data_IF_537592119995
#
_entry.id   IF_537592119995
#
_cell.length_a   1.000
_cell.length_b   1.000
_cell.length_c   1.000
_cell.angle_alpha   90.00
_cell.angle_beta   90.00
_cell.angle_gamma   90.00
#
_symmetry.space_group_name_H-M   'P 1'
#
loop_
_entity.id
_entity.type
_entity.pdbx_description
1 polymer ?
#
# COMPACT_ATOMS: atom_id res chain seq x y z
N UNK A 1 29.68 -25.70 -1.14
CA UNK A 1 28.52 -25.34 -0.11
C UNK A 1 29.04 -26.21 0.80
N UNK A 2 28.49 -27.36 0.74
CA UNK A 2 28.86 -29.04 1.17
C UNK A 2 30.00 -28.99 1.59
N UNK A 3 31.32 -29.34 0.73
CA UNK A 3 32.48 -29.23 0.77
C UNK A 3 33.12 -28.45 2.00
N UNK A 4 32.13 -26.99 2.38
CA UNK A 4 32.57 -26.36 3.24
C UNK A 4 32.08 -25.90 4.94
N UNK A 5 31.02 -26.79 5.21
CA UNK A 5 29.67 -26.67 5.89
C UNK A 5 29.19 -28.36 6.22
N UNK A 6 29.45 -29.21 5.76
CA UNK A 6 28.99 -30.86 5.81
C UNK A 6 27.56 -30.75 5.27
N UNK A 7 26.69 -29.79 5.06
CA UNK A 7 25.40 -29.91 5.15
C UNK A 7 25.30 -29.78 3.39
N UNK A 8 24.39 -30.95 3.45
CA UNK A 8 23.58 -30.89 2.09
C UNK A 8 22.36 -29.87 2.10
N UNK A 9 22.35 -28.95 1.13
CA UNK A 9 21.62 -28.04 0.74
C UNK A 9 21.03 -27.88 -0.58
N UNK A 10 21.06 -29.39 -0.88
CA UNK A 10 20.24 -29.65 -1.85
C UNK A 10 18.35 -29.21 -1.95
N UNK A 11 17.93 -29.82 -0.90
CA UNK A 11 16.91 -29.53 -0.40
C UNK A 11 16.83 -28.09 -0.53
N UNK A 12 17.24 -26.97 0.08
CA UNK A 12 16.95 -25.29 0.04
C UNK A 12 16.82 -25.26 -1.59
N UNK A 13 17.96 -25.96 -2.51
CA UNK A 13 18.10 -25.02 -3.47
C UNK A 13 16.57 -26.01 -4.77
N UNK A 14 16.20 -27.04 -4.43
CA UNK A 14 15.31 -27.50 -4.88
C UNK A 14 14.05 -26.80 -4.39
N UNK A 15 13.42 -25.97 -3.19
CA UNK A 15 12.63 -25.55 -2.60
C UNK A 15 12.50 -23.92 -3.21
N UNK A 16 13.56 -23.35 -3.36
CA UNK A 16 13.62 -21.85 -3.42
C UNK A 16 14.51 -21.55 -4.75
N UNK A 17 15.71 -22.46 -5.62
CA UNK A 17 15.80 -21.86 -6.65
C UNK A 17 15.27 -22.51 -7.74
N UNK A 18 15.36 -24.22 -7.96
CA UNK A 18 14.65 -24.73 -8.88
C UNK A 18 12.93 -24.41 -9.11
N UNK A 19 12.31 -24.33 -7.70
CA UNK A 19 10.97 -23.80 -7.79
C UNK A 19 10.87 -22.49 -7.13
N UNK A 20 9.70 -21.91 -8.10
CA UNK A 20 9.81 -20.46 -7.78
C UNK A 20 8.38 -20.38 -6.74
N UNK A 21 8.42 -19.52 -6.09
CA UNK A 21 7.50 -18.79 -4.67
C UNK A 21 8.13 -19.14 -3.90
N UNK A 22 7.57 -19.27 -2.40
CA UNK A 22 7.99 -19.26 -0.84
C UNK A 22 7.21 -19.73 0.26
N UNK A 23 6.87 -19.97 0.91
CA UNK A 23 6.14 -20.69 2.15
C UNK A 23 5.23 -19.31 2.45
N UNK A 24 3.90 -19.68 2.85
CA UNK A 24 3.02 -18.93 3.30
C UNK A 24 2.64 -19.86 4.32
N UNK A 25 2.91 -19.05 5.69
CA UNK A 25 2.28 -19.79 7.02
C UNK A 25 1.47 -19.05 7.70
N UNK A 26 0.63 -19.62 8.46
CA UNK A 26 -0.97 -18.82 9.01
C UNK A 26 -0.28 -20.17 10.30
N UNK A 27 0.06 -19.15 11.35
CA UNK A 27 0.68 -19.50 12.48
C UNK A 27 -0.33 -19.85 14.09
N UNK A 28 -0.98 -20.34 14.44
CA UNK A 28 -2.25 -20.33 15.64
C UNK A 28 -1.03 -20.56 17.05
N UNK A 29 -1.25 -19.62 18.00
CA UNK A 29 -0.48 -20.35 19.17
C UNK A 29 -1.85 -20.08 20.34
N UNK A 30 -2.32 -21.46 21.11
CA UNK A 30 -2.64 -21.19 22.90
C UNK A 30 -1.98 -21.61 23.51
N UNK A 31 -2.65 -21.01 24.87
CA UNK A 31 -2.18 -21.57 26.23
C UNK A 31 -3.22 -22.14 26.78
N UNK A 32 -2.81 -23.31 27.50
CA UNK A 32 -3.19 -24.62 28.50
C UNK A 32 -3.09 -24.16 29.73
N UNK A 33 -3.46 -23.45 30.47
CA UNK A 33 -3.46 -23.03 31.95
C UNK A 33 -3.57 -23.98 32.86
N UNK A 34 -4.00 -25.27 32.88
CA UNK A 34 -4.32 -26.12 33.56
C UNK A 34 -3.07 -27.17 33.54
N UNK A 35 -2.79 -27.61 32.23
CA UNK A 35 -2.14 -28.30 32.04
C UNK A 35 -0.82 -27.53 31.66
N UNK A 36 -0.36 -26.39 31.43
CA UNK A 36 0.53 -25.39 31.41
C UNK A 36 1.44 -26.18 29.99
N UNK A 37 0.74 -26.18 29.17
CA UNK A 37 0.89 -26.31 27.57
C UNK A 37 0.74 -25.53 26.73
N UNK A 38 1.63 -25.12 26.01
CA UNK A 38 1.38 -24.52 24.83
C UNK A 38 1.60 -25.32 23.40
N UNK A 39 0.37 -24.67 22.91
CA UNK A 39 -0.20 -25.33 21.39
C UNK A 39 0.32 -24.40 20.17
N UNK A 40 1.12 -24.87 19.05
CA UNK A 40 1.32 -24.59 17.90
C UNK A 40 0.88 -24.65 17.13
N UNK A 41 -0.18 -24.44 15.92
CA UNK A 41 -0.61 -24.82 14.95
C UNK A 41 0.20 -24.26 13.91
N UNK A 42 0.48 -24.83 13.08
CA UNK A 42 1.59 -23.76 11.41
C UNK A 42 0.70 -24.30 10.68
N UNK A 43 -0.29 -23.95 9.89
CA UNK A 43 -0.82 -24.30 8.75
C UNK A 43 0.33 -23.59 7.36
N UNK A 44 0.60 -24.29 6.38
CA UNK A 44 0.94 -23.86 4.76
C UNK A 44 -0.29 -23.43 3.75
N UNK A 45 -0.73 -22.09 3.66
CA UNK A 45 -1.80 -21.65 3.20
C UNK A 45 -1.81 -21.68 1.41
N UNK A 46 -0.45 -21.80 1.10
CA UNK A 46 0.14 -22.20 -0.45
C UNK A 46 -0.46 -23.21 -0.99
N UNK A 47 -0.46 -23.35 -2.41
CA UNK A 47 -1.07 -24.52 -3.37
C UNK A 47 -0.03 -25.46 -2.45
N UNK A 48 -1.17 -26.61 -2.65
CA UNK A 48 -0.65 -28.08 -1.37
C UNK A 48 -0.08 -28.49 -2.46
N UNK A 49 0.11 -28.77 -4.00
CA UNK A 49 1.58 -29.16 -4.63
C UNK A 49 2.67 -28.83 -4.56
N UNK A 50 3.04 -27.39 -3.92
CA UNK A 50 4.24 -26.45 -3.38
C UNK A 50 4.89 -26.88 -2.10
N UNK A 51 4.35 -27.60 -1.01
CA UNK A 51 4.69 -27.94 0.74
C UNK A 51 6.22 -27.65 0.41
N UNK A 52 5.85 -26.82 1.35
CA UNK A 52 7.56 -26.94 1.75
C UNK A 52 8.07 -27.74 3.07
N UNK A 53 9.67 -28.23 2.96
CA UNK A 53 9.74 -29.15 4.41
C UNK A 53 11.01 -28.41 4.56
N UNK A 54 10.77 -27.25 5.37
CA UNK A 54 12.08 -26.72 6.59
C UNK A 54 12.27 -26.73 7.77
N UNK A 55 13.01 -26.99 8.75
CA UNK A 55 13.16 -26.96 10.11
C UNK A 55 13.64 -25.33 10.53
N UNK A 56 12.10 -24.89 11.26
CA UNK A 56 11.89 -23.21 11.51
C UNK A 56 12.27 -23.53 13.20
N UNK A 57 13.17 -22.57 13.27
CA UNK A 57 13.56 -22.09 14.75
C UNK A 57 11.95 -21.62 15.25
N UNK A 58 11.29 -21.66 16.57
CA UNK A 58 10.54 -21.60 17.02
C UNK A 58 10.98 -21.09 18.94
N UNK A 59 10.83 -19.76 19.32
CA UNK A 59 11.26 -19.83 20.68
C UNK A 59 9.48 -19.10 21.35
N UNK A 60 9.80 -19.64 22.35
CA UNK A 60 9.09 -19.36 23.90
C UNK A 60 9.57 -17.78 24.34
N UNK A 61 9.24 -16.86 24.43
CA UNK A 61 10.00 -15.73 25.05
C UNK A 61 9.29 -15.14 25.98
N UNK A 62 10.49 -15.01 27.53
CA UNK A 62 9.88 -14.86 28.81
C UNK A 62 11.19 -13.06 29.22
N UNK A 63 9.91 -12.33 29.55
CA UNK A 63 10.85 -10.99 29.97
C UNK A 63 12.01 -10.98 30.90
N UNK A 64 11.54 -12.02 31.81
CA UNK A 64 12.40 -12.20 32.91
C UNK A 64 13.57 -13.36 33.32
N UNK A 65 13.38 -14.30 31.79
CA UNK A 65 14.75 -15.06 31.23
C UNK A 65 14.94 -15.73 29.89
N UNK A 66 15.38 -16.81 29.81
CA UNK A 66 16.38 -16.82 28.73
C UNK A 66 14.94 -17.51 28.34
N UNK A 67 14.74 -17.26 26.40
CA UNK A 67 14.29 -18.16 25.56
C UNK A 67 14.04 -19.14 25.61
N UNK A 68 12.85 -20.12 25.55
CA UNK A 68 12.99 -21.77 25.16
C UNK A 68 13.02 -21.91 23.51
N UNK A 69 13.97 -22.52 22.89
CA UNK A 69 14.05 -22.36 21.40
C UNK A 69 14.08 -23.85 21.00
N UNK A 70 12.85 -23.76 19.85
CA UNK A 70 12.72 -25.48 19.64
C UNK A 70 12.88 -25.64 17.77
N UNK A 71 13.38 -26.22 17.29
CA UNK A 71 13.51 -26.36 15.73
C UNK A 71 12.63 -27.39 15.32
N UNK A 72 11.69 -26.53 14.37
CA UNK A 72 10.30 -27.61 14.26
C UNK A 72 10.32 -27.44 12.96
N UNK A 73 10.26 -28.87 12.58
CA UNK A 73 10.41 -29.72 10.85
C UNK A 73 8.16 -29.66 10.48
N UNK A 74 8.29 -27.84 9.78
CA UNK A 74 7.24 -28.07 8.88
C UNK A 74 7.48 -28.38 7.68
N UNK A 75 6.64 -29.74 6.71
CA UNK A 75 6.60 -30.36 5.73
C UNK A 75 5.18 -31.09 5.29
N UNK A 76 4.20 -30.47 5.98
CA UNK A 76 3.06 -30.68 6.09
C UNK A 76 1.76 -29.38 5.93
N UNK A 77 0.80 -29.71 5.12
CA UNK A 77 -0.20 -28.64 5.25
C UNK A 77 -0.81 -28.09 6.62
N UNK A 78 -0.61 -28.89 7.15
CA UNK A 78 -1.03 -28.31 8.79
C UNK A 78 -0.31 -29.37 9.90
N UNK A 79 0.07 -28.95 10.71
CA UNK A 79 0.83 -29.67 11.86
C UNK A 79 0.36 -28.95 13.26
N UNK A 80 0.03 -29.62 14.02
CA UNK A 80 -0.38 -29.37 15.57
C UNK A 80 1.21 -29.44 16.55
N UNK A 81 1.95 -29.09 17.22
CA UNK A 81 2.99 -29.30 17.99
C UNK A 81 2.22 -28.91 19.43
N UNK A 82 2.41 -29.67 20.31
CA UNK A 82 2.94 -29.07 22.39
C UNK A 82 4.00 -29.42 22.67
N UNK A 83 3.81 -28.34 23.30
CA UNK A 83 5.50 -27.93 24.69
C UNK A 83 4.60 -27.81 26.03
N UNK A 84 4.88 -28.82 27.03
CA UNK A 84 5.12 -28.67 28.20
C UNK A 84 5.90 -27.33 28.52
N UNK A 85 5.60 -26.09 29.40
CA UNK A 85 6.68 -25.03 29.43
C UNK A 85 6.16 -25.43 31.05
N UNK A 86 7.07 -24.87 31.98
CA UNK A 86 7.08 -24.45 33.15
C UNK A 86 6.16 -23.20 33.54
N UNK A 87 6.25 -21.91 32.77
CA UNK A 87 5.01 -21.28 32.72
C UNK A 87 4.65 -20.47 31.56
N UNK A 88 3.48 -19.58 31.28
CA UNK A 88 3.03 -19.37 30.05
C UNK A 88 4.06 -18.34 29.78
N UNK A 89 4.45 -18.45 28.36
CA UNK A 89 5.35 -17.37 27.92
C UNK A 89 4.79 -16.13 27.23
N UNK A 90 5.31 -14.60 27.64
CA UNK A 90 5.00 -13.42 27.40
C UNK A 90 4.68 -13.37 26.26
N UNK A 91 5.34 -14.23 25.19
CA UNK A 91 4.91 -14.32 23.45
C UNK A 91 5.69 -15.19 22.62
N UNK A 92 6.14 -15.40 21.42
CA UNK A 92 6.02 -16.70 20.72
C UNK A 92 6.67 -16.21 19.39
N UNK A 93 7.95 -16.40 19.06
CA UNK A 93 8.75 -15.85 17.87
C UNK A 93 8.48 -17.08 16.76
N UNK A 94 7.88 -16.90 16.03
CA UNK A 94 8.08 -17.82 14.96
C UNK A 94 8.91 -17.48 14.01
N UNK A 95 9.99 -18.69 13.52
CA UNK A 95 11.14 -18.28 12.88
C UNK A 95 12.53 -17.25 13.58
N UNK A 96 12.80 -17.71 14.72
CA UNK A 96 13.83 -16.86 15.61
C UNK A 96 14.72 -16.19 14.39
N UNK A 97 14.77 -15.35 14.34
CA UNK A 97 16.08 -14.48 13.90
C UNK A 97 15.71 -14.36 12.09
N UNK A 98 14.62 -14.18 11.80
CA UNK A 98 13.92 -14.35 10.43
C UNK A 98 14.84 -14.99 9.38
N UNK A 99 15.24 -16.17 9.64
CA UNK A 99 16.05 -16.83 8.57
C UNK A 99 15.95 -17.27 7.38
N UNK A 100 14.48 -17.57 6.51
CA UNK A 100 13.70 -17.81 5.50
C UNK A 100 13.03 -16.84 5.01
N UNK A 101 13.03 -16.97 3.67
CA UNK A 101 11.89 -16.42 2.92
C UNK A 101 10.77 -16.49 2.98
N UNK A 102 9.66 -16.23 3.53
CA UNK A 102 8.28 -16.69 4.00
C UNK A 102 7.69 -15.44 3.79
N UNK A 103 5.87 -15.50 3.91
CA UNK A 103 5.11 -14.61 4.60
C UNK A 103 4.89 -15.26 5.95
N UNK A 104 4.32 -15.02 6.60
CA UNK A 104 3.59 -15.15 7.98
C UNK A 104 2.67 -14.39 8.29
N UNK A 105 1.47 -15.13 8.69
CA UNK A 105 -0.13 -14.54 9.34
C UNK A 105 0.24 -15.26 10.84
N UNK A 106 0.01 -14.32 11.83
CA UNK A 106 -0.10 -14.54 12.98
C UNK A 106 -1.17 -14.82 13.59
N UNK A 107 -1.71 -15.71 14.30
CA UNK A 107 -3.22 -15.92 15.08
C UNK A 107 -3.07 -16.32 16.25
N UNK A 108 -1.90 -15.61 17.29
CA UNK A 108 -2.47 -15.57 18.23
C UNK A 108 -3.38 -14.57 19.52
N UNK A 109 -3.26 -15.01 20.41
CA UNK A 109 -4.06 -13.53 21.33
C UNK A 109 -3.13 -12.14 22.09
N UNK A 110 -4.41 -11.32 21.73
CA UNK A 110 -4.24 -9.99 21.79
C UNK A 110 -3.06 -9.72 22.69
N UNK A 111 -3.13 -9.95 24.12
CA UNK A 111 -2.42 -9.71 24.81
C UNK A 111 -0.45 -10.29 24.78
N UNK A 112 -0.38 -11.58 23.87
CA UNK A 112 1.04 -12.18 23.19
C UNK A 112 1.46 -11.15 21.86
N UNK A 113 0.41 -10.63 21.16
CA UNK A 113 1.33 -10.00 20.46
C UNK A 113 1.48 -8.30 20.54
N UNK A 114 0.91 -7.82 21.69
CA UNK A 114 1.62 -6.65 22.59
C UNK A 114 2.38 -6.87 23.16
N UNK A 115 2.73 -7.59 23.30
CA UNK A 115 3.86 -8.60 24.50
C UNK A 115 5.38 -8.31 23.38
N UNK A 116 4.62 -8.39 22.39
CA UNK A 116 5.77 -9.04 21.41
C UNK A 116 5.69 -8.14 20.48
N UNK A 117 5.08 -7.00 20.13
CA UNK A 117 4.93 -5.98 19.21
C UNK A 117 6.05 -4.69 20.11
N UNK A 118 5.85 -4.91 21.34
CA UNK A 118 6.26 -3.65 22.63
C UNK A 118 8.37 -4.46 22.94
N UNK A 119 8.25 -5.54 22.98
CA UNK A 119 9.34 -6.06 23.59
C UNK A 119 10.67 -7.01 22.81
N UNK A 120 10.11 -7.38 21.53
CA UNK A 120 10.51 -8.37 20.93
C UNK A 120 11.90 -7.31 20.24
N UNK A 121 13.08 -7.89 20.68
CA UNK A 121 14.20 -7.06 19.89
C UNK A 121 14.17 -7.35 18.91
N UNK A 122 13.47 -8.26 17.59
CA UNK A 122 13.19 -8.15 16.04
C UNK A 122 12.45 -7.82 15.30
N UNK A 123 12.98 -6.50 14.91
CA UNK A 123 11.88 -5.50 14.20
C UNK A 123 10.97 -6.12 13.13
N UNK A 124 11.28 -7.31 12.56
CA UNK A 124 10.58 -8.31 11.82
C UNK A 124 9.68 -8.75 12.60
N UNK A 125 9.97 -8.82 13.38
CA UNK A 125 8.78 -9.76 14.31
C UNK A 125 7.45 -8.99 15.27
N UNK A 126 8.41 -7.86 15.38
CA UNK A 126 7.73 -6.44 16.15
C UNK A 126 6.33 -6.13 14.50
N UNK A 127 6.87 -5.76 13.26
CA UNK A 127 5.71 -6.15 12.04
C UNK A 127 4.95 -7.00 12.34
N UNK A 128 5.33 -8.21 12.11
CA UNK A 128 4.09 -9.16 12.18
C UNK A 128 3.37 -9.39 13.54
N UNK A 129 3.97 -8.61 14.48
CA UNK A 129 2.99 -7.99 15.62
C UNK A 129 2.18 -7.42 15.52
N UNK A 130 2.23 -6.29 14.81
CA UNK A 130 1.74 -4.83 14.22
C UNK A 130 0.50 -5.34 13.52
N UNK A 131 1.02 -5.86 12.48
CA UNK A 131 -0.41 -6.63 11.27
C UNK A 131 -1.35 -7.50 12.24
N UNK A 132 -0.88 -8.55 13.13
CA UNK A 132 -2.07 -9.28 13.50
C UNK A 132 -2.89 -8.45 14.55
N UNK A 133 -2.16 -7.73 15.06
CA UNK A 133 -2.95 -6.98 15.99
C UNK A 133 -3.50 -5.76 15.29
N UNK A 134 -3.69 -5.63 14.01
CA UNK A 134 -4.61 -4.57 13.02
C UNK A 134 -6.01 -5.72 12.78
N UNK A 135 -5.59 -6.98 12.61
CA UNK A 135 -6.31 -7.87 12.19
C UNK A 135 -7.59 -7.89 13.22
N UNK A 136 -7.08 -8.42 14.18
CA UNK A 136 -7.96 -8.31 15.44
C UNK A 136 -8.89 -6.82 15.45
N UNK A 137 -8.88 -5.76 15.19
CA UNK A 137 -9.82 -4.74 14.82
C UNK A 137 -10.09 -4.16 16.29
N UNK A 138 -10.87 -3.44 16.60
CA UNK A 138 -11.32 -2.63 17.99
C UNK A 138 -10.37 -1.66 18.63
N UNK A 139 -11.07 -1.03 19.62
CA UNK A 139 -10.41 -0.15 20.15
C UNK A 139 -8.79 -0.68 20.92
N UNK A 140 -8.79 -1.78 21.42
CA UNK A 140 -7.27 -2.30 22.18
C UNK A 140 -6.52 -2.06 21.00
N UNK A 141 -6.66 -2.69 19.67
CA UNK A 141 -6.12 -2.74 18.53
C UNK A 141 -5.26 -1.63 18.71
N UNK A 142 -6.15 -0.35 18.28
CA UNK A 142 -5.74 1.08 18.08
C UNK A 142 -5.14 1.45 18.97
N UNK A 143 -5.16 1.30 20.22
CA UNK A 143 -4.67 1.84 21.34
C UNK A 143 -2.81 1.17 21.41
N UNK A 144 -2.97 -0.02 21.20
CA UNK A 144 -1.68 -0.59 21.04
C UNK A 144 -0.97 -0.32 20.04
N UNK A 145 -1.55 -0.08 18.89
CA UNK A 145 -0.86 0.87 17.49
C UNK A 145 -0.30 1.72 18.01
N UNK A 146 -1.52 2.61 18.44
CA UNK A 146 -1.03 4.01 18.88
C UNK A 146 0.05 4.72 19.69
N UNK A 147 0.07 3.83 20.51
CA UNK A 147 1.45 3.47 21.68
C UNK A 147 2.52 3.07 20.97
N UNK A 148 2.69 2.01 19.91
CA UNK A 148 3.85 1.37 19.02
C UNK A 148 4.45 2.70 18.20
N UNK A 149 3.30 3.59 17.78
CA UNK A 149 3.84 4.77 16.73
C UNK A 149 4.49 5.92 17.30
N UNK A 150 4.18 5.83 18.31
CA UNK A 150 4.65 7.06 19.81
C UNK A 150 6.07 6.52 19.99
N UNK A 151 6.04 5.35 20.51
CA UNK A 151 7.39 4.70 21.31
C UNK A 151 8.90 3.33 20.66
N UNK A 152 7.86 3.34 19.62
CA UNK A 152 8.58 2.08 18.96
C UNK A 152 10.18 3.14 18.42
N UNK A 153 11.50 2.36 18.58
CA UNK A 153 12.84 2.87 17.99
C UNK A 153 13.05 2.84 16.60
N UNK A 154 12.31 2.03 16.29
CA UNK A 154 12.31 1.25 14.80
C UNK A 154 11.67 2.32 13.56
N UNK A 155 12.21 3.40 13.14
CA UNK A 155 11.12 4.04 11.67
C UNK A 155 10.79 2.95 11.29
N UNK A 156 11.38 2.03 10.76
CA UNK A 156 10.44 1.01 9.84
C UNK A 156 9.40 0.14 10.05
N UNK A 157 9.17 -0.41 11.35
CA UNK A 157 8.28 -0.51 12.44
C UNK A 157 7.15 0.30 12.38
N UNK A 158 7.49 1.56 12.72
CA UNK A 158 6.88 2.78 12.93
C UNK A 158 5.85 3.33 11.59
N UNK A 159 6.56 2.87 10.44
CA UNK A 159 5.58 2.82 8.97
C UNK A 159 4.77 2.18 9.01
N UNK A 160 5.14 0.55 9.58
CA UNK A 160 4.39 -0.28 9.15
C UNK A 160 2.91 -0.15 10.27
N UNK A 161 3.32 0.41 11.08
CA UNK A 161 2.41 0.75 12.47
C UNK A 161 1.17 1.61 11.83
N UNK A 162 2.01 2.84 11.50
CA UNK A 162 0.75 3.67 10.47
C UNK A 162 -0.08 2.96 9.70
N UNK A 163 0.55 2.68 8.65
CA UNK A 163 -0.18 1.61 7.47
C UNK A 163 -1.20 0.79 8.23
N UNK A 164 -0.80 -0.05 9.26
CA UNK A 164 -2.17 -0.55 10.11
C UNK A 164 -3.25 0.09 10.96
N UNK A 165 -2.54 1.11 11.36
CA UNK A 165 -3.47 2.31 11.83
C UNK A 165 -4.80 2.72 10.60
N UNK A 166 -4.25 3.44 9.35
CA UNK A 166 -4.90 3.55 8.24
C UNK A 166 -5.96 2.16 8.02
N UNK A 167 -5.86 0.96 8.03
CA UNK A 167 -6.57 0.23 7.62
C UNK A 167 -7.82 0.08 8.71
N UNK A 168 -7.17 0.62 10.03
CA UNK A 168 -8.65 0.25 10.68
C UNK A 168 -9.48 1.23 10.61
N UNK A 169 -9.08 2.83 10.21
CA UNK A 169 -9.89 3.74 9.56
C UNK A 169 -11.14 4.31 10.92
N UNK A 170 -11.26 3.96 12.33
CA UNK A 170 -11.57 4.28 13.07
C UNK A 170 -11.05 6.61 13.81
N UNK A 171 -12.19 6.82 13.96
CA UNK A 171 -11.59 8.15 14.39
C UNK A 171 -10.14 8.35 15.41
N UNK A 172 -10.50 7.42 16.14
CA UNK A 172 -9.46 6.96 16.86
C UNK A 172 -7.71 6.49 16.60
N UNK A 173 -8.06 6.48 15.31
CA UNK A 173 -6.60 5.57 14.76
C UNK A 173 -6.79 6.88 13.82
N UNK A 174 -7.12 7.59 13.03
CA UNK A 174 -7.20 9.03 12.78
C UNK A 174 -6.34 10.36 13.93
N UNK A 175 -6.74 10.28 14.93
CA UNK A 175 -6.29 11.12 16.10
C UNK A 175 -4.90 10.35 16.62
N UNK A 176 -4.46 9.32 16.42
CA UNK A 176 -3.26 8.70 16.66
C UNK A 176 -2.39 8.98 15.12
N UNK A 177 -2.52 8.98 14.20
CA UNK A 177 -2.12 9.26 12.67
C UNK A 177 -1.68 10.50 12.57
N UNK A 178 -2.61 11.41 13.39
CA UNK A 178 -2.82 12.92 13.26
C UNK A 178 -1.28 13.32 13.87
N UNK A 179 -1.29 13.33 15.56
CA UNK A 179 0.21 13.16 16.46
C UNK A 179 1.03 13.06 15.86
N UNK A 180 1.60 11.43 15.03
CA UNK A 180 2.27 11.13 14.65
C UNK A 180 3.24 11.94 13.02
N UNK A 181 2.23 12.86 12.49
CA UNK A 181 2.46 13.73 11.30
C UNK A 181 4.26 14.87 12.18
N UNK A 182 4.47 14.37 13.27
CA UNK A 182 5.71 15.41 13.86
C UNK A 182 7.00 14.09 14.02
N UNK A 183 6.63 12.89 13.46
CA UNK A 183 8.06 11.91 13.64
C UNK A 183 9.01 12.59 12.90
N UNK A 184 10.51 12.04 13.83
CA UNK A 184 11.34 12.42 13.25
C UNK A 184 12.00 12.03 11.75
N UNK A 185 11.51 10.75 11.31
CA UNK A 185 11.44 10.17 10.18
C UNK A 185 10.34 10.75 9.13
N UNK A 186 11.19 11.06 8.10
CA UNK A 186 10.39 11.39 7.31
C UNK A 186 9.51 10.20 6.25
N UNK A 187 10.13 9.16 6.18
CA UNK A 187 9.39 7.78 5.95
C UNK A 187 7.90 7.42 6.51
N UNK A 188 8.31 7.67 8.27
CA UNK A 188 7.18 7.61 8.69
C UNK A 188 6.26 8.42 8.40
N UNK A 189 6.11 9.93 8.38
CA UNK A 189 5.39 11.03 7.89
C UNK A 189 4.56 11.03 6.76
N UNK A 190 5.34 10.32 5.86
CA UNK A 190 4.97 9.94 4.48
C UNK A 190 3.74 8.86 4.52
N UNK A 191 4.22 7.69 5.12
CA UNK A 191 3.57 6.76 5.37
C UNK A 191 1.88 6.86 6.08
N UNK A 192 1.86 8.10 7.15
CA UNK A 192 0.95 8.36 7.51
C UNK A 192 -0.14 9.59 7.05
N UNK A 193 1.01 10.45 6.01
CA UNK A 193 0.54 11.03 4.88
C UNK A 193 -0.50 10.08 3.84
N UNK A 194 -0.06 9.34 3.79
CA UNK A 194 -0.51 8.29 3.04
C UNK A 194 -2.05 7.40 3.43
N UNK A 195 -1.82 6.88 4.80
CA UNK A 195 -2.38 6.26 5.49
C UNK A 195 -4.16 7.65 5.65
N UNK A 196 -3.49 8.97 6.13
CA UNK A 196 -4.21 9.87 6.31
C UNK A 196 -5.87 10.19 5.03
N UNK A 197 -5.00 10.21 3.86
CA UNK A 197 -5.35 10.77 2.64
C UNK A 197 -6.36 8.99 2.18
N UNK A 198 -6.22 8.05 2.47
CA UNK A 198 -7.29 7.01 2.35
C UNK A 198 -8.14 6.84 2.95
N UNK A 199 -7.76 7.56 4.42
CA UNK A 199 -9.10 7.65 4.98
C UNK A 199 -10.59 8.46 5.18
N UNK A 200 -9.70 9.27 4.57
CA UNK A 200 -10.87 10.36 3.94
C UNK A 200 -11.68 11.06 4.79
N UNK A 201 -12.01 11.64 6.29
CA UNK A 201 -12.68 12.19 6.80
C UNK A 201 -11.69 13.63 7.11
N UNK A 202 -12.65 14.54 7.54
CA UNK A 202 -12.59 15.96 7.49
C UNK A 202 -11.09 16.45 8.78
N UNK A 203 -11.13 15.74 9.62
CA UNK A 203 -9.87 16.01 10.44
C UNK A 203 -8.53 15.55 9.86
N UNK A 204 -8.84 14.44 8.89
CA UNK A 204 -7.70 14.03 7.91
C UNK A 204 -7.02 14.87 7.34
N UNK A 205 -8.61 15.53 6.08
CA UNK A 205 -8.40 16.71 5.70
C UNK A 205 -7.72 17.75 5.68
N UNK A 206 -8.13 18.35 7.07
CA UNK A 206 -7.59 19.69 7.62
C UNK A 206 -5.89 19.06 8.12
N UNK A 207 -5.86 18.31 8.75
CA UNK A 207 -4.29 18.06 8.60
C UNK A 207 -3.18 18.43 7.59
N UNK A 208 -3.97 17.32 6.47
CA UNK A 208 -2.90 17.71 5.26
C UNK A 208 -3.07 18.65 4.50
N UNK A 209 -4.07 19.44 4.57
CA UNK A 209 -4.23 20.83 4.39
C UNK A 209 -3.32 21.74 4.98
N UNK A 210 -3.17 21.54 6.09
CA UNK A 210 -2.16 22.50 7.55
C UNK A 210 -0.67 22.12 7.07
N UNK A 211 -0.49 20.64 6.81
CA UNK A 211 0.98 20.52 6.27
C UNK A 211 1.13 20.84 4.97
N UNK A 212 0.10 20.52 3.87
CA UNK A 212 1.32 21.27 2.94
C UNK A 212 1.10 22.77 2.94
N UNK A 213 0.23 23.50 3.79
CA UNK A 213 0.33 24.65 3.46
C UNK A 213 1.39 25.38 4.35
N UNK A 214 1.97 24.73 5.69
CA UNK A 214 3.00 25.06 6.48
C UNK A 214 4.71 24.39 6.01
N UNK A 215 4.62 23.75 5.07
CA UNK A 215 5.46 22.32 4.08
C UNK A 215 6.17 21.55 5.12
N UNK A 216 7.20 20.81 4.73
CA UNK A 216 7.42 19.64 5.74
C UNK A 216 9.33 19.60 4.89
N UNK A 217 10.41 19.48 5.76
CA UNK A 217 11.15 19.80 5.68
C UNK A 217 11.93 18.55 4.20
N UNK A 218 10.91 16.88 3.68
CA UNK A 218 10.92 16.73 2.86
C UNK A 218 10.13 16.83 1.86
N UNK A 219 10.63 16.71 0.91
CA UNK A 219 9.91 17.21 -0.30
C UNK A 219 8.95 16.09 -0.84
N UNK A 220 9.25 14.69 -0.34
CA UNK A 220 8.99 13.38 -0.97
C UNK A 220 7.48 13.57 0.22
N UNK A 221 7.25 13.64 1.79
CA UNK A 221 6.16 14.61 2.77
C UNK A 221 5.22 15.29 1.95
N UNK A 222 5.60 16.63 1.32
CA UNK A 222 5.27 17.35 0.67
C UNK A 222 4.20 16.91 -0.86
N UNK A 223 5.12 16.00 -0.89
CA UNK A 223 4.40 15.86 -2.68
C UNK A 223 3.73 14.44 -2.40
N UNK A 224 3.67 13.65 -1.05
CA UNK A 224 2.29 13.13 -0.80
C UNK A 224 1.72 13.38 -0.68
N UNK A 225 1.40 14.34 0.25
CA UNK A 225 0.59 15.48 0.64
C UNK A 225 -0.26 15.79 -0.28
N UNK A 226 0.41 16.54 -1.15
CA UNK A 226 -0.78 17.19 -2.22
C UNK A 226 -1.41 15.96 -2.85
N UNK A 227 -0.62 15.11 -3.49
CA UNK A 227 -1.32 13.70 -3.86
C UNK A 227 -2.29 13.41 -3.52
N UNK A 228 -2.39 13.09 -1.86
CA UNK A 228 -3.61 12.52 -1.29
C UNK A 228 -4.45 13.45 -0.73
N UNK A 229 -4.16 14.98 -0.57
CA UNK A 229 -5.73 15.85 -1.12
C UNK A 229 -6.20 15.59 -2.04
N UNK A 230 -6.03 15.29 -3.44
CA UNK A 230 -6.64 15.52 -4.30
C UNK A 230 -7.12 13.84 -4.23
N UNK A 231 -6.77 12.79 -3.62
CA UNK A 231 -7.98 11.39 -3.61
C UNK A 231 -8.97 12.14 -2.70
N UNK A 232 -9.05 13.23 -1.86
CA UNK A 232 -9.71 12.59 -0.54
C UNK A 232 -11.34 13.99 -1.28
N UNK A 233 -11.24 14.53 -2.51
CA UNK A 233 -12.72 15.22 -2.84
C UNK A 233 -13.37 14.32 -3.12
N UNK A 234 -14.12 13.88 -2.60
CA UNK A 234 -15.20 12.31 -2.67
C UNK A 234 -16.10 12.38 -1.51
N UNK A 235 -16.94 11.93 -1.35
CA UNK A 235 -18.23 11.86 -0.81
C UNK A 235 -18.55 13.15 -0.13
N UNK A 236 -17.91 12.90 1.42
CA UNK A 236 -18.46 14.11 2.53
C UNK A 236 -17.70 15.31 2.26
N UNK A 237 -16.47 15.19 1.68
CA UNK A 237 -15.12 16.08 0.81
C UNK A 237 -15.86 16.85 0.05
N UNK A 238 -16.40 15.78 -0.96
CA UNK A 238 -16.51 16.39 -3.06
C UNK A 238 -16.68 18.09 -2.68
N UNK A 239 -17.15 18.87 -1.52
CA UNK A 239 -17.35 19.92 -1.89
C UNK A 239 -16.24 20.45 -1.56
N UNK A 240 -15.01 20.24 -0.63
CA UNK A 240 -13.98 20.34 -1.45
C UNK A 240 -12.89 20.54 -2.53
N UNK A 241 -13.73 20.28 -3.70
CA UNK A 241 -12.44 20.23 -4.85
C UNK A 241 -11.97 21.57 -5.18
N UNK A 242 -12.60 22.34 -4.88
CA UNK A 242 -12.68 23.58 -5.53
C UNK A 242 -11.20 24.29 -5.23
N UNK A 243 -11.31 24.21 -3.54
CA UNK A 243 -10.37 24.64 -2.41
C UNK A 243 -9.01 23.86 -2.69
N UNK A 244 -9.24 22.54 -2.73
CA UNK A 244 -7.91 21.77 -3.30
C UNK A 244 -6.69 21.70 -4.47
N UNK A 245 -8.02 22.19 -5.45
CA UNK A 245 -7.82 22.66 -6.90
C UNK A 245 -6.59 23.68 -6.48
N UNK A 246 -7.26 25.10 -6.44
CA UNK A 246 -6.38 26.24 -5.94
C UNK A 246 -5.52 25.79 -5.06
N UNK A 247 -5.35 24.92 -4.36
CA UNK A 247 -4.20 24.66 -3.47
C UNK A 247 -3.27 24.28 -4.12
N UNK A 248 -3.87 23.40 -4.66
CA UNK A 248 -2.43 22.49 -5.71
C UNK A 248 -1.94 23.40 -6.96
N UNK A 249 -2.94 24.04 -7.50
CA UNK A 249 -2.46 24.98 -8.18
C UNK A 249 -1.37 26.13 -8.02
N UNK A 250 -1.33 26.62 -6.39
CA UNK A 250 -0.55 27.15 -5.58
C UNK A 250 0.65 26.75 -5.53
N UNK A 251 0.91 25.41 -5.01
CA UNK A 251 2.10 24.66 -4.95
C UNK A 251 2.81 24.53 -6.20
N UNK A 252 1.63 24.14 -7.67
CA UNK A 252 2.27 24.46 -8.93
C UNK A 252 3.22 25.57 -9.29
N UNK A 253 2.72 26.48 -8.69
CA UNK A 253 3.11 28.57 -8.95
C UNK A 253 4.85 28.24 -7.97
N UNK A 254 4.27 28.27 -6.68
CA UNK A 254 5.65 28.26 -5.31
C UNK A 254 6.40 27.22 -5.22
N UNK A 255 6.26 26.33 -5.38
CA UNK A 255 7.33 25.30 -5.02
C UNK A 255 7.87 24.09 -5.88
N UNK A 256 9.09 25.60 -6.52
CA UNK A 256 9.48 25.51 -7.34
C UNK A 256 11.24 24.53 -6.44
N UNK A 257 11.66 23.56 -7.01
CA UNK A 257 12.54 23.11 -6.29
C UNK A 257 13.34 21.43 -6.72
N UNK A 258 13.77 20.82 -6.30
CA UNK A 258 14.96 19.75 -6.19
C UNK A 258 14.13 18.24 -7.20
N UNK A 259 14.02 18.43 -8.75
CA UNK A 259 13.73 17.78 -9.39
C UNK A 259 11.77 17.88 -9.80
N UNK A 260 11.33 18.96 -9.23
CA UNK A 260 10.28 19.32 -9.51
C UNK A 260 9.71 18.45 -8.27
N UNK A 261 9.62 17.70 -7.34
CA UNK A 261 9.44 16.19 -6.67
C UNK A 261 7.97 16.84 -6.15
N UNK A 262 7.65 18.44 -5.79
CA UNK A 262 6.73 18.49 -4.97
C UNK A 262 5.53 19.32 -6.05
N UNK A 263 5.70 20.28 -7.14
CA UNK A 263 4.65 20.06 -7.84
C UNK A 263 4.46 19.31 -9.52
N UNK A 264 5.37 18.02 -9.13
CA UNK A 264 4.91 16.72 -9.37
C UNK A 264 3.82 16.00 -8.71
N UNK A 265 3.93 15.83 -7.43
CA UNK A 265 2.78 15.73 -6.18
C UNK A 265 1.66 16.47 -6.40
N UNK A 266 1.74 17.56 -7.09
CA UNK A 266 0.32 18.68 -6.80
C UNK A 266 -0.52 18.21 -8.24
N UNK A 267 0.69 17.92 -9.59
CA UNK A 267 -0.07 17.12 -10.57
C UNK A 267 -0.77 15.40 -10.48
N UNK A 268 0.01 15.03 -9.64
CA UNK A 268 -0.46 13.57 -9.59
C UNK A 268 -1.91 13.61 -8.53
N UNK A 269 -1.94 14.74 -7.78
CA UNK A 269 -3.13 15.49 -6.60
C UNK A 269 -4.33 15.63 -7.94
N UNK A 270 -4.00 16.11 -8.50
CA UNK A 270 -5.06 17.11 -9.57
C UNK A 270 -5.65 15.68 -10.49
N UNK A 271 -4.64 14.75 -10.78
CA UNK A 271 -5.21 14.03 -12.03
C UNK A 271 -6.43 12.64 -10.92
N UNK A 272 -6.24 12.92 -9.94
CA UNK A 272 -7.13 12.32 -8.92
C UNK A 272 -9.09 13.08 -9.10
N UNK A 273 -9.04 14.14 -9.36
CA UNK A 273 -10.33 15.00 -9.50
C UNK A 273 -10.38 14.57 -11.13
N UNK A 274 -11.19 13.88 -11.22
CA UNK A 274 -10.90 12.53 -12.41
C UNK A 274 -12.69 13.78 -13.49
N UNK A 275 -13.25 13.71 -12.47
CA UNK A 275 -14.66 14.61 -13.33
C UNK A 275 -14.08 16.30 -13.39
N UNK A 276 -13.18 16.58 -12.72
CA UNK A 276 -12.98 18.16 -12.88
C UNK A 276 -12.68 18.77 -14.10
N UNK A 277 -13.19 19.92 -14.96
CA UNK A 277 -13.01 20.23 -16.09
C UNK A 277 -10.96 21.33 -15.53
N UNK A 278 -11.47 21.61 -14.46
CA UNK A 278 -10.29 22.92 -14.06
C UNK A 278 -9.02 22.00 -13.71
N UNK A 279 -9.42 20.88 -13.29
CA UNK A 279 -8.04 20.29 -12.89
C UNK A 279 -7.38 19.51 -14.24
N UNK A 280 -8.28 19.53 -15.24
CA UNK A 280 -7.61 18.62 -16.38
C UNK A 280 -6.58 19.93 -17.33
N UNK A 281 -8.11 21.33 -16.99
CA UNK A 281 -6.75 22.77 -17.39
C UNK A 281 -5.73 23.00 -16.85
N UNK A 282 -5.62 22.57 -16.14
CA UNK A 282 -4.08 22.65 -14.89
C UNK A 282 -3.16 21.93 -15.30
N UNK A 283 -3.70 20.63 -15.36
CA UNK A 283 -2.77 19.53 -15.82
C UNK A 283 -2.51 19.84 -17.34
N UNK A 284 -3.04 20.41 -18.21
CA UNK A 284 -2.26 20.71 -19.77
C UNK A 284 -1.27 22.03 -19.88
N UNK A 285 -1.53 22.44 -19.33
CA UNK A 285 -0.85 23.63 -18.94
C UNK A 285 0.60 23.07 -19.10
N UNK A 286 1.15 22.41 -17.76
CA UNK A 286 2.13 21.85 -17.57
C UNK A 286 2.72 20.25 -18.70
N UNK A 287 2.00 20.20 -19.83
CA UNK A 287 2.09 19.42 -20.39
C UNK A 287 2.93 20.30 -21.93
N UNK A 288 2.81 21.78 -21.51
CA UNK A 288 3.67 22.60 -23.03
C UNK A 288 5.48 22.36 -23.02
N UNK A 289 5.33 22.53 -23.80
CA UNK A 289 7.00 22.86 -24.76
C UNK A 289 7.53 24.01 -23.53
N UNK A 290 8.88 23.76 -22.92
CA UNK A 290 9.39 24.81 -21.77
C UNK A 290 8.66 24.31 -20.22
N UNK A 291 8.06 23.77 -20.29
CA UNK A 291 8.09 23.20 -18.73
C UNK A 291 8.99 21.97 -17.98
N UNK A 292 9.55 22.58 -16.85
CA UNK A 292 10.39 21.38 -16.64
C UNK A 292 10.69 20.11 -16.63
N UNK A 293 11.50 19.65 -17.13
CA UNK A 293 11.12 18.15 -17.62
C UNK A 293 10.43 16.96 -17.12
N UNK A 294 10.90 16.83 -15.47
CA UNK A 294 10.46 16.07 -14.77
C UNK A 294 8.74 16.20 -14.50
N UNK A 295 8.46 17.59 -14.28
CA UNK A 295 6.91 18.28 -14.07
C UNK A 295 6.45 17.98 -15.62
N UNK A 296 6.78 18.12 -16.56
CA UNK A 296 5.99 17.87 -17.83
C UNK A 296 5.71 16.24 -17.96
N UNK A 297 6.69 15.27 -17.33
CA UNK A 297 6.54 14.14 -17.96
C UNK A 297 5.51 13.90 -16.73
N UNK A 298 5.22 14.16 -15.42
CA UNK A 298 3.92 13.84 -14.85
C UNK A 298 3.36 14.31 -15.25
N UNK A 299 2.86 16.04 -16.08
CA UNK A 299 1.49 16.42 -16.55
C UNK A 299 1.10 15.28 -17.67
N UNK A 300 2.24 14.62 -18.50
CA UNK A 300 1.97 13.76 -19.75
C UNK A 300 0.95 12.42 -18.94
N UNK A 301 1.79 12.21 -18.10
CA UNK A 301 0.93 10.80 -17.21
C UNK A 301 -0.27 11.00 -16.21
N UNK A 302 -0.50 12.35 -15.86
CA UNK A 302 -1.72 12.59 -15.62
C UNK A 302 -2.94 13.12 -16.38
N UNK A 303 -2.45 13.15 -17.55
CA UNK A 303 -3.53 13.04 -18.95
C UNK A 303 -4.49 11.59 -19.31
N UNK A 304 -3.33 10.93 -18.54
CA UNK A 304 -4.12 8.97 -18.88
C UNK A 304 -4.73 9.02 -17.71
N UNK A 305 -4.47 9.44 -16.09
CA UNK A 305 -4.93 9.19 -15.22
C UNK A 305 -6.03 9.63 -15.11
N UNK A 306 -6.09 10.95 -15.27
CA UNK A 306 -7.21 11.64 -15.03
C UNK A 306 -8.87 11.47 -16.36
N UNK A 307 -7.98 10.43 -17.78
CA UNK A 307 -8.91 10.62 -18.57
C UNK A 307 -10.53 9.78 -18.41
N UNK A 308 -10.38 9.07 -17.60
CA UNK A 308 -11.24 8.04 -17.07
C UNK A 308 -12.68 8.44 -16.93
N UNK A 309 -12.98 9.79 -16.01
CA UNK A 309 -13.98 11.05 -15.36
C UNK A 309 -14.44 11.46 -16.33
N UNK A 310 -13.72 11.75 -17.33
CA UNK A 310 -13.91 12.97 -18.62
C UNK A 310 -14.97 12.87 -19.31
N UNK A 311 -15.61 14.08 -19.50
CA UNK A 311 -16.65 13.79 -21.05
C UNK A 311 -15.62 13.09 -21.91
N UNK A 312 -16.47 13.10 -23.18
CA UNK A 312 -16.17 12.84 -24.85
C UNK A 312 -15.62 13.96 -25.42
N UNK A 313 -15.60 15.31 -25.13
CA UNK A 313 -15.32 16.26 -25.82
C UNK A 313 -13.58 16.63 -25.18
N UNK A 314 -13.94 16.45 -23.66
CA UNK A 314 -12.58 16.70 -22.90
C UNK A 314 -11.49 15.98 -23.17
N UNK A 315 -12.10 14.28 -23.15
CA UNK A 315 -11.39 13.17 -24.08
C UNK A 315 -10.80 13.30 -25.06
N UNK A 316 -11.53 13.70 -26.05
CA UNK A 316 -10.57 14.39 -27.69
C UNK A 316 -9.58 15.30 -27.16
N UNK A 317 -9.65 16.36 -26.43
CA UNK A 317 -8.86 17.40 -26.33
C UNK A 317 -7.16 17.08 -25.44
N UNK A 318 -7.63 15.65 -24.74
CA UNK A 318 -6.25 14.47 -24.26
C UNK A 318 -5.95 14.04 -25.29
N UNK A 319 -6.40 13.27 -25.82
CA UNK A 319 -6.23 12.27 -27.42
C UNK A 319 -5.23 12.90 -28.12
N UNK A 320 -6.00 14.35 -28.91
CA UNK A 320 -5.42 15.38 -29.40
C UNK A 320 -3.94 15.94 -28.83
N UNK A 321 -3.85 16.09 -27.59
CA UNK A 321 -2.77 16.55 -26.78
C UNK A 321 -1.19 15.45 -26.66
N UNK A 322 -2.09 14.55 -26.64
CA UNK A 322 -0.79 13.12 -26.38
C UNK A 322 -0.76 12.77 -27.68
N UNK A 323 -1.60 12.95 -28.57
CA UNK A 323 -1.19 12.69 -30.10
C UNK A 323 0.08 13.75 -30.97
N UNK A 324 -0.16 14.91 -30.29
CA UNK A 324 0.61 15.75 -30.89
C UNK A 324 1.83 15.63 -29.72
N UNK A 325 2.18 15.44 -28.89
CA UNK A 325 3.59 14.83 -28.12
C UNK A 325 4.18 13.38 -28.42
N UNK A 326 3.14 12.90 -28.89
CA UNK A 326 3.54 11.57 -29.80
C UNK A 326 4.18 11.27 -30.57
N UNK A 327 4.86 12.86 -31.32
CA UNK A 327 5.60 13.20 -32.74
C UNK A 327 7.20 13.52 -32.02
N UNK A 328 7.00 14.23 -30.89
CA UNK A 328 8.51 14.42 -30.37
C UNK A 328 9.05 12.92 -30.15
N UNK A 329 10.89 13.28 -30.60
CA UNK A 329 11.65 12.27 -30.31
C UNK A 329 12.43 11.53 -29.24
N UNK A 330 12.17 12.64 -28.12
CA UNK A 330 13.14 12.41 -26.44
C UNK A 330 12.15 11.13 -26.08
N UNK A 331 13.09 9.43 -25.86
CA UNK A 331 12.61 8.85 -25.12
C UNK A 331 11.99 8.68 -24.12
N UNK A 332 12.28 9.23 -23.22
CA UNK A 332 11.25 9.73 -21.78
C UNK A 332 9.69 10.31 -22.21
N UNK A 333 9.60 11.51 -22.86
CA UNK A 333 8.37 11.45 -23.57
C UNK A 333 7.90 10.40 -24.17
N UNK A 334 7.78 9.88 -24.88
CA UNK A 334 7.28 8.60 -26.00
C UNK A 334 7.16 7.46 -24.63
N UNK A 335 8.00 7.38 -23.88
CA UNK A 335 7.63 6.32 -22.88
C UNK A 335 6.55 6.98 -22.03
N UNK A 336 6.39 8.46 -21.40
CA UNK A 336 5.07 8.31 -20.94
C UNK A 336 3.91 8.80 -21.69
N UNK A 337 3.97 9.22 -22.76
CA UNK A 337 2.70 8.64 -23.93
C UNK A 337 2.00 7.59 -24.05
N UNK A 338 3.27 6.60 -23.79
CA UNK A 338 2.76 5.02 -23.95
C UNK A 338 1.87 5.19 -22.94
N UNK A 339 2.73 5.20 -21.77
CA UNK A 339 1.75 4.69 -20.36
C UNK A 339 0.93 5.50 -20.19
N UNK A 340 0.31 7.10 -20.60
CA UNK A 340 -0.67 7.42 -20.60
C UNK A 340 -1.54 7.20 -21.48
N UNK A 341 -1.51 6.99 -22.99
CA UNK A 341 -2.41 6.23 -23.98
C UNK A 341 -2.98 4.75 -23.68
N UNK A 342 -2.21 4.12 -22.43
CA UNK A 342 -2.55 2.96 -22.09
C UNK A 342 -3.10 2.51 -20.72
N UNK A 343 -4.07 3.73 -20.31
CA UNK A 343 -4.49 4.17 -19.82
C UNK A 343 -6.29 4.38 -20.23
N UNK A 344 -6.06 4.90 -21.47
CA UNK A 344 -7.54 5.40 -22.03
C UNK A 344 -8.12 4.42 -22.86
N UNK A 345 -9.05 4.04 -22.25
CA UNK A 345 -10.20 3.31 -22.89
C UNK A 345 -11.00 3.61 -24.18
N UNK A 346 -10.08 4.23 -25.28
CA UNK A 346 -10.34 4.19 -26.56
C UNK A 346 -9.65 4.28 -27.73
N UNK A 347 -10.55 3.71 -28.82
CA UNK A 347 -9.85 3.11 -30.00
C UNK A 347 -8.78 4.30 -30.64
N UNK A 348 -9.05 5.18 -30.48
CA UNK A 348 -7.90 6.59 -30.90
C UNK A 348 -6.77 6.38 -30.40
N UNK A 349 -6.69 6.07 -29.13
CA UNK A 349 -5.19 5.93 -28.14
C UNK A 349 -4.34 4.21 -28.98
N UNK A 350 -5.34 3.28 -29.80
CA UNK A 350 -4.90 2.45 -30.21
C UNK A 350 -3.84 3.11 -31.52
N UNK A 351 -4.71 3.22 -31.92
CA UNK A 351 -3.99 3.95 -33.37
C UNK A 351 -2.85 5.22 -33.56
N UNK A 352 -2.70 6.19 -32.41
CA UNK A 352 -1.58 6.55 -32.11
C UNK A 352 -0.69 5.99 -31.13
N UNK A 353 -0.72 4.88 -30.42
CA UNK A 353 0.37 4.02 -30.02
C UNK A 353 0.69 3.37 -31.12
N UNK A 354 -0.03 2.48 -32.27
CA UNK A 354 0.30 2.04 -33.47
C UNK A 354 1.48 3.08 -34.14
N UNK A 355 0.43 3.99 -34.69
CA UNK A 355 1.82 4.70 -35.20
C UNK A 355 2.79 5.02 -34.50
N UNK A 356 3.02 5.71 -33.53
CA UNK A 356 4.11 6.09 -32.35
C UNK A 356 4.90 4.64 -32.37
N UNK A 357 4.80 3.26 -32.48
CA UNK A 357 5.60 2.04 -32.49
C UNK A 357 6.36 1.98 -34.33
N UNK A 358 5.20 2.30 -34.93
CA UNK A 358 5.71 2.20 -36.31
C UNK A 358 6.90 3.34 -36.40
N UNK A 359 6.82 4.17 -36.20
CA UNK A 359 7.71 5.31 -36.24
C UNK A 359 8.95 5.70 -35.41
N UNK A 360 9.36 4.97 -34.12
CA UNK A 360 10.30 5.23 -33.60
C UNK A 360 11.46 4.29 -33.75
N UNK A 361 12.58 4.95 -34.07
CA UNK A 361 13.67 3.86 -33.85
C UNK A 361 14.18 2.82 -33.07
N UNK A 362 13.89 3.54 -31.75
CA UNK A 362 14.18 2.89 -30.34
C UNK A 362 13.11 1.59 -29.76
N UNK A 363 13.84 0.89 -30.15
CA UNK A 363 12.71 -0.87 -29.99
C UNK A 363 12.25 -0.72 -28.33
N UNK A 364 12.75 -0.41 -27.23
CA UNK A 364 12.49 0.16 -26.00
C UNK A 364 10.72 0.53 -26.12
N UNK A 365 10.97 1.82 -26.86
CA UNK A 365 9.83 2.07 -26.94
C UNK A 365 8.25 1.86 -27.60
N UNK A 366 8.88 0.99 -28.68
CA UNK A 366 8.29 0.00 -29.31
C UNK A 366 7.43 -0.75 -28.48
N UNK A 367 8.27 -1.51 -27.96
CA UNK A 367 8.21 -2.58 -27.02
C UNK A 367 6.69 -2.25 -26.11
N UNK A 368 6.94 -1.01 -25.28
CA UNK A 368 6.19 -0.69 -24.65
C UNK A 368 5.02 0.34 -25.17
N UNK A 369 4.73 0.66 -26.27
CA UNK A 369 3.79 1.40 -27.32
C UNK A 369 2.58 -0.59 -27.58
N UNK A 370 3.58 -1.37 -27.69
CA UNK A 370 2.72 -2.72 -28.31
C UNK A 370 2.01 -3.17 -27.10
N UNK A 371 2.61 -3.10 -25.91
CA UNK A 371 2.35 -3.65 -24.41
C UNK A 371 0.89 -2.59 -23.94
N UNK A 372 0.97 -1.08 -24.17
CA UNK A 372 0.10 -0.42 -24.48
C UNK A 372 -1.29 -0.73 -25.16
N UNK A 373 -0.60 -1.26 -26.33
CA UNK A 373 -1.79 -1.27 -27.60
C UNK A 373 -2.76 -3.04 -26.88
N UNK A 374 -1.85 -3.47 -26.58
CA UNK A 374 -3.10 -4.81 -25.54
C UNK A 374 -3.05 -4.52 -24.56
N UNK A 375 -3.19 -3.86 -23.59
CA UNK A 375 -4.02 -3.37 -22.41
C UNK A 375 -4.81 -2.67 -23.05
N UNK A 376 -5.02 -1.73 -23.81
CA UNK A 376 -6.34 -1.00 -23.94
C UNK A 376 -7.22 -2.00 -24.95
N UNK A 377 -6.90 -2.56 -25.86
CA UNK A 377 -7.61 -3.90 -26.39
C UNK A 377 -8.19 -4.54 -25.65
N UNK A 378 -7.19 -5.04 -24.84
CA UNK A 378 -8.26 -6.17 -23.43
C UNK A 378 -9.56 -5.30 -22.57
N UNK A 379 -9.29 -3.95 -22.24
CA UNK A 379 -9.56 -3.41 -21.69
C UNK A 379 -11.73 -2.75 -22.20
N UNK A 380 -11.11 -2.95 -23.59
CA UNK A 380 -12.31 -2.52 -24.86
C UNK A 380 -13.06 -4.09 -25.06
N UNK A 381 -12.23 -5.09 -24.76
CA UNK A 381 -13.37 -6.10 -24.75
C UNK A 381 -13.45 -7.03 -24.06
N UNK A 382 -13.53 -6.54 -22.65
CA UNK A 382 -14.14 -6.60 -21.67
C UNK A 382 -15.14 -5.95 -21.01
N UNK A 383 -15.43 -5.10 -21.24
CA UNK A 383 -16.31 -3.97 -20.23
C UNK A 383 -18.16 -4.27 -20.38
N UNK A 384 -18.45 -4.81 -20.66
CA UNK A 384 -20.03 -5.42 -20.23
C UNK A 384 -20.13 -6.37 -18.80
N UNK A 385 -19.43 -6.84 -18.94
CA UNK A 385 -19.55 -8.21 -17.77
C UNK A 385 -18.57 -7.42 -16.84
N UNK A 386 -17.68 -6.67 -16.87
CA UNK A 386 -16.84 -6.07 -15.68
C UNK A 386 -17.54 -4.91 -14.75
N UNK A 387 -18.56 -4.09 -15.98
CA UNK A 387 -19.21 -3.14 -15.51
C UNK A 387 -20.21 -3.39 -14.41
N UNK A 388 -20.83 -4.65 -15.26
CA UNK A 388 -21.60 -4.90 -14.12
C UNK A 388 -21.88 -5.80 -12.56
N UNK A 389 -20.19 -6.17 -12.47
CA UNK A 389 -19.44 -6.57 -11.64
C UNK A 389 -19.46 -6.01 -10.43
N UNK A 390 -18.86 -4.78 -11.33
CA UNK A 390 -17.85 -3.39 -10.29
C UNK A 390 -19.45 -2.55 -9.63
N UNK A 391 -20.44 -2.59 -10.44
CA UNK A 391 -21.92 -1.99 -9.54
C UNK A 391 -22.49 -2.44 -8.55
N UNK A 392 -22.36 -3.97 -8.96
CA UNK A 392 -22.88 -4.71 -7.80
C UNK A 392 -21.45 -4.98 -6.21
N UNK A 393 -20.35 -5.22 -6.83
CA UNK A 393 -19.65 -4.87 -5.83
C UNK A 393 -19.40 -3.61 -4.99
N UNK A 394 -19.94 -2.01 -5.18
CA UNK A 394 -19.87 -0.98 -4.74
C UNK A 394 -21.12 -1.42 -3.99
N UNK A 395 -22.08 -1.29 -4.81
CA UNK A 395 -23.72 -2.00 -3.96
C UNK A 395 -23.59 -2.75 -2.65
N UNK A 396 -22.32 -3.47 -2.83
CA UNK A 396 -22.49 -4.09 -1.70
C UNK A 396 -21.65 -3.61 -0.80
N UNK A 397 -20.94 -2.89 -1.19
CA UNK A 397 -19.90 -2.23 -0.26
C UNK A 397 -20.72 -1.29 0.71
N UNK A 398 -21.65 -0.37 -0.04
CA UNK A 398 -22.31 0.27 0.48
C UNK A 398 -23.03 -0.11 1.46
N UNK A 399 -23.79 -0.64 1.29
CA UNK A 399 -24.87 -2.09 2.31
C UNK A 399 -24.16 -2.24 3.58
N UNK A 400 -22.58 -2.86 3.10
CA UNK A 400 -21.75 -3.14 4.12
C UNK A 400 -21.53 -1.94 5.13
N UNK A 401 -21.19 -1.03 4.78
CA UNK A 401 -20.74 0.39 5.52
C UNK A 401 -22.12 0.47 6.27
N UNK A 402 -23.27 0.59 5.45
CA UNK A 402 -24.81 0.84 6.54
C UNK A 402 -24.57 0.02 7.23
N UNK A 403 -24.51 -1.38 7.25
CA UNK A 403 -24.94 -2.62 8.38
C UNK A 403 -23.71 -2.46 9.28
N UNK A 404 -22.53 -2.25 9.02
CA UNK A 404 -21.23 -1.51 10.19
C UNK A 404 -22.06 -0.32 11.31
N UNK A 405 -22.59 0.71 10.59
CA UNK A 405 -22.24 1.65 10.88
C UNK A 405 -23.39 1.52 11.88
N UNK A 406 -25.16 0.90 11.52
CA UNK A 406 -26.08 0.26 12.39
C UNK A 406 -25.69 -0.47 13.42
N UNK A 407 -25.12 -1.65 13.31
CA UNK A 407 -24.22 -2.19 14.22
C UNK A 407 -23.46 -1.70 15.46
N UNK A 408 -22.56 -0.77 15.16
CA UNK A 408 -22.24 0.19 16.12
C UNK A 408 -22.88 0.98 16.70
N UNK A 409 -24.01 1.70 15.97
CA UNK A 409 -25.10 2.22 16.89
C UNK A 409 -26.05 1.54 17.95
N UNK A 410 -26.01 0.29 17.65
CA UNK A 410 -26.84 -0.54 18.87
C UNK A 410 -25.94 -0.90 19.70
N UNK A 411 -24.56 -1.08 19.59
CA UNK A 411 -23.88 -1.94 20.12
C UNK A 411 -23.66 -0.54 21.57
N UNK A 412 -23.19 0.64 21.21
CA UNK A 412 -23.50 2.06 21.83
C UNK A 412 -24.88 2.42 22.60
N UNK A 413 -25.67 2.01 22.11
CA UNK A 413 -27.15 1.61 22.60
C UNK A 413 -27.13 0.74 23.73
N UNK A 414 -26.50 -0.70 24.02
CA UNK A 414 -26.60 -1.72 24.64
C UNK A 414 -25.80 -1.48 25.96
N UNK A 415 -24.36 -0.95 25.66
CA UNK A 415 -23.10 -0.05 27.05
C UNK A 415 -24.03 1.38 27.21
#
# INVERSE_FOLDING_TARGET
IEKATGYNLLFLFDQYVYRGGHPDYKVAYSWDNQNNLAQLTVTQTQDEKELFDLKIPVAFAYLNSEDLTYNLRIHQKEQTFYFPLAQKPDFVKFDRGNNFLKTVTLEYPIGELKAQLQQDPDPISRIYAAIAIAKKGGLEAIEALGTSLENEPFWGVRVEVAKQLATLGLDQAVTALIKGLNDEKAQVRRAIVEGLSEIKTLDSYNALKSLLETGDASYYVEAATARGLGSMAVGQLQNKEGEIIDLLNHILQSRKGWNEVVRAGAIGGLSQLKTSPAALESILTYTALGTPQPLRLAGIRALGAISSGQTTDKLTVILERLETIAKETFFLTQVAVCNALGQIENAKAIAILQALSDRTPDGRVRRVAEEAVQKVQKKLGSDKAIQEIREELEKMKQENQELKSRLTKLEAKNS
#
